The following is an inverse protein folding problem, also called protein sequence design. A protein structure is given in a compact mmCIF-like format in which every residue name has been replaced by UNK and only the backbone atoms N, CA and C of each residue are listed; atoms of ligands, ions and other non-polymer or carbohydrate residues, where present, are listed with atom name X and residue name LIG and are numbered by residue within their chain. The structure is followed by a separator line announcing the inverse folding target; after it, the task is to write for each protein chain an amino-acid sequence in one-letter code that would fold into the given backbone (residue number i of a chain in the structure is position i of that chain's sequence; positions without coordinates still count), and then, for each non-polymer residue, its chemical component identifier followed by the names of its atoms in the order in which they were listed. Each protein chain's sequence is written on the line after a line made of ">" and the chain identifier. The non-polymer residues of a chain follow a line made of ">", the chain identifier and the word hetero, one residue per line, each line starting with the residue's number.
data_IF_119425724395
#
_entry.id   IF_119425724395
#
_cell.length_a   1.000
_cell.length_b   1.000
_cell.length_c   1.000
_cell.angle_alpha   90.00
_cell.angle_beta   90.00
_cell.angle_gamma   90.00
#
_symmetry.space_group_name_H-M   'P 1'
#
loop_
_entity.id
_entity.type
_entity.pdbx_description
1 polymer ?
#
# COMPACT_ATOMS: atom_id res chain seq x y z
N UNK A 1 -6.67 9.48 3.00
CA UNK A 1 -5.76 8.26 3.68
C UNK A 1 -5.74 8.07 4.91
N UNK A 2 -5.02 7.15 5.62
CA UNK A 2 -5.11 7.19 7.10
C UNK A 2 -4.02 6.94 7.31
N UNK A 3 -3.91 7.01 9.17
CA UNK A 3 -2.45 7.14 9.70
C UNK A 3 -2.70 5.65 10.40
N UNK A 4 -1.64 4.61 10.39
CA UNK A 4 -2.04 3.05 10.85
C UNK A 4 -0.84 2.62 11.73
N UNK A 5 -1.29 3.66 12.75
CA UNK A 5 -0.03 3.44 14.33
C UNK A 5 0.28 2.22 14.63
N UNK A 6 -0.26 1.16 14.29
CA UNK A 6 -0.93 -0.03 15.02
C UNK A 6 0.40 -1.26 13.90
N UNK A 7 0.82 0.07 13.13
CA UNK A 7 1.52 -1.18 12.10
C UNK A 7 3.35 -0.84 12.71
N UNK A 8 3.56 0.27 13.66
CA UNK A 8 4.77 0.72 14.62
C UNK A 8 5.14 -0.10 15.00
N UNK A 9 6.81 -0.10 14.85
CA UNK A 9 7.59 -1.12 15.63
C UNK A 9 7.44 -0.93 16.92
N UNK A 10 7.18 -1.82 18.00
CA UNK A 10 7.08 -1.79 19.82
C UNK A 10 7.71 -2.12 20.45
N UNK A 11 8.85 -3.69 19.49
CA UNK A 11 9.85 -4.06 20.03
C UNK A 11 10.32 -5.23 19.28
N UNK A 12 11.01 -5.86 19.76
CA UNK A 12 11.81 -7.58 19.07
C UNK A 12 10.63 -8.59 19.56
N UNK A 13 9.57 -9.00 19.18
CA UNK A 13 8.90 -9.62 19.24
C UNK A 13 7.87 -10.12 18.00
N UNK A 14 7.26 -11.40 17.79
CA UNK A 14 6.58 -11.54 16.94
C UNK A 14 5.36 -10.96 16.88
N UNK A 15 4.75 -10.28 17.54
CA UNK A 15 3.63 -9.20 17.72
C UNK A 15 4.26 -7.87 17.29
N UNK A 16 5.39 -7.27 17.96
CA UNK A 16 5.91 -6.25 18.03
C UNK A 16 6.81 -5.34 16.75
N UNK A 17 7.45 -6.67 16.02
CA UNK A 17 8.11 -5.57 14.76
C UNK A 17 7.92 -5.09 14.14
N UNK A 18 6.35 -4.65 13.84
CA UNK A 18 5.75 -3.95 12.76
C UNK A 18 5.77 -3.58 11.48
N UNK A 19 6.35 -2.76 10.75
CA UNK A 19 6.26 -3.05 9.53
C UNK A 19 7.55 -2.07 9.09
N UNK A 20 8.74 -1.87 8.32
CA UNK A 20 9.52 -0.87 7.80
C UNK A 20 8.96 0.33 7.09
N UNK A 21 8.95 1.81 7.34
CA UNK A 21 8.36 2.89 7.25
C UNK A 21 10.39 2.95 6.19
N UNK A 22 10.37 3.21 4.64
CA UNK A 22 11.43 3.97 4.08
C UNK A 22 11.27 5.01 3.34
N UNK A 23 10.40 5.36 2.75
CA UNK A 23 10.00 5.91 1.82
C UNK A 23 8.54 6.47 2.18
N UNK A 24 8.09 7.93 1.31
CA UNK A 24 6.50 8.14 1.76
C UNK A 24 6.62 8.70 0.25
N UNK A 25 4.94 9.31 -0.21
CA UNK A 25 4.80 9.75 -1.33
C UNK A 25 5.00 11.29 -1.17
N UNK A 26 5.83 11.95 -2.17
CA UNK A 26 5.67 13.50 -2.13
C UNK A 26 5.27 14.24 -3.18
N UNK A 27 4.75 13.47 -4.65
CA UNK A 27 3.41 13.80 -5.39
C UNK A 27 2.59 12.50 -5.58
N UNK A 28 1.64 12.89 -5.89
CA UNK A 28 0.59 11.80 -6.71
C UNK A 28 -0.28 11.13 -5.65
N UNK A 29 -0.67 11.98 -4.63
CA UNK A 29 -1.38 11.45 -3.84
C UNK A 29 -2.88 11.67 -3.88
N UNK A 30 -3.53 11.77 -5.09
CA UNK A 30 -4.80 12.25 -5.46
C UNK A 30 -4.79 10.83 -6.09
N UNK A 31 -4.10 10.43 -6.66
CA UNK A 31 -3.77 8.85 -7.79
C UNK A 31 -3.86 7.90 -6.67
N UNK A 32 -2.83 8.23 -5.54
CA UNK A 32 -3.34 6.99 -4.86
C UNK A 32 -4.67 6.76 -4.13
N UNK A 33 -5.11 8.12 -3.55
CA UNK A 33 -6.81 7.79 -3.67
C UNK A 33 -7.68 7.44 -4.09
N UNK A 34 -7.18 7.72 -5.75
CA UNK A 34 -8.41 7.21 -6.87
C UNK A 34 -8.41 5.40 -6.35
N UNK A 35 -7.29 4.98 -6.33
CA UNK A 35 -6.91 3.99 -6.96
C UNK A 35 -7.28 2.96 -5.47
N UNK A 36 -7.08 3.44 -4.14
CA UNK A 36 -7.85 3.29 -2.55
C UNK A 36 -9.86 2.71 -2.76
N UNK A 37 -10.50 3.52 -3.43
CA UNK A 37 -11.57 3.40 -3.92
C UNK A 37 -11.68 2.85 -5.68
N UNK A 38 -11.42 2.17 -6.10
CA UNK A 38 -11.42 0.95 -7.19
C UNK A 38 -11.97 -0.14 -6.59
N UNK A 39 -13.23 -0.88 -7.64
CA UNK A 39 -14.02 -1.56 -7.39
C UNK A 39 -13.36 -2.88 -7.23
N UNK A 40 -12.92 -3.78 -5.95
CA UNK A 40 -12.69 -4.72 -5.88
C UNK A 40 -13.33 -6.26 -6.06
N UNK A 41 -13.10 -7.25 -6.01
CA UNK A 41 -13.90 -8.72 -5.76
C UNK A 41 -12.59 -9.61 -4.96
N UNK A 42 -13.20 -11.46 -5.36
CA UNK A 42 -12.20 -12.36 -5.05
C UNK A 42 -11.37 -12.46 -6.40
N UNK A 43 -10.41 -12.58 -6.43
CA UNK A 43 -9.93 -13.37 -7.66
C UNK A 43 -8.84 -14.80 -6.98
N UNK A 44 -9.51 -16.00 -7.32
CA UNK A 44 -9.29 -17.53 -6.59
C UNK A 44 -9.14 -17.60 -5.27
N UNK A 45 -8.10 -17.26 -4.61
CA UNK A 45 -7.92 -17.38 -3.04
C UNK A 45 -7.74 -16.19 -2.72
N UNK A 46 -7.61 -15.50 -3.17
CA UNK A 46 -6.96 -13.83 -2.89
C UNK A 46 -8.35 -13.12 -3.18
N UNK A 47 -8.64 -11.78 -1.43
CA UNK A 47 -9.90 -11.32 -1.56
C UNK A 47 -8.99 -9.72 -2.08
N UNK A 48 -10.04 -8.88 -2.33
CA UNK A 48 -9.71 -7.46 -2.27
C UNK A 48 -9.00 -7.10 -3.79
N UNK A 49 -8.44 -7.86 -4.94
CA UNK A 49 -8.07 -7.58 -5.77
C UNK A 49 -9.36 -6.85 -6.54
N UNK A 50 -8.45 -6.08 -7.09
CA UNK A 50 -9.23 -4.88 -8.11
C UNK A 50 -9.85 -5.39 -8.97
N UNK A 51 -11.46 -4.85 -9.53
CA UNK A 51 -11.67 -5.55 -10.60
C UNK A 51 -11.30 -5.47 -12.45
N UNK A 52 -10.39 -4.33 -11.83
CA UNK A 52 -9.64 -3.72 -13.55
C UNK A 52 -8.44 -3.60 -12.92
N UNK A 53 -7.28 -4.01 -13.33
CA UNK A 53 -5.84 -3.69 -13.23
C UNK A 53 -5.26 -2.78 -12.53
N UNK A 54 -4.69 -2.43 -12.17
CA UNK A 54 -4.16 -1.15 -11.43
C UNK A 54 -2.50 -1.38 -12.04
N UNK A 55 -2.03 -1.30 -12.84
CA UNK A 55 -0.45 -1.76 -14.05
C UNK A 55 0.40 -0.42 -13.20
N UNK A 56 1.57 -0.85 -12.32
CA UNK A 56 3.07 0.13 -12.91
C UNK A 56 3.29 -0.11 -14.17
N UNK A 57 3.83 1.12 -15.16
CA UNK A 57 3.53 0.65 -16.34
C UNK A 57 5.57 0.94 -17.08
N UNK A 58 5.76 1.70 -15.91
CA UNK A 58 7.66 1.94 -15.66
C UNK A 58 7.66 2.43 -14.22
N UNK A 59 8.97 2.32 -13.98
CA UNK A 59 9.18 2.71 -12.91
C UNK A 59 10.73 3.24 -13.20
N UNK A 60 11.28 5.24 -13.10
CA UNK A 60 12.52 5.53 -13.21
C UNK A 60 13.21 5.95 -11.83
N UNK A 61 14.22 5.71 -11.67
CA UNK A 61 15.35 6.29 -10.61
C UNK A 61 16.14 7.44 -11.30
N UNK A 62 15.81 8.12 -9.82
CA UNK A 62 16.16 9.51 -10.52
C UNK A 62 17.61 9.85 -9.25
N UNK A 63 18.42 10.27 -9.25
CA UNK A 63 19.46 10.44 -8.34
C UNK A 63 19.01 12.25 -7.79
#
# INVERSE_FOLDING_TARGET
>A
MADNDFLNFSGESLQGWGYCVFAEVVEGMDVVDKIKGVATGRSGMHQDVPKEDVIIENVTVSE
#
